data_IF_334442121177
#
_entry.id   IF_334442121177
#
_cell.length_a   1.000
_cell.length_b   1.000
_cell.length_c   1.000
_cell.angle_alpha   90.00
_cell.angle_beta   90.00
_cell.angle_gamma   90.00
#
_symmetry.space_group_name_H-M   'P 1'
#
loop_
_entity.id
_entity.type
_entity.pdbx_description
1 polymer ?
#
# COMPACT_ATOMS: atom_id res chain seq x y z
N UNK A 1 -6.34 -20.53 7.78
CA UNK A 1 -6.33 -19.63 6.37
C UNK A 1 -6.71 -21.17 5.58
N UNK A 2 -5.41 -22.00 5.18
CA UNK A 2 -6.02 -23.27 4.25
C UNK A 2 -7.34 -24.25 5.35
N UNK A 3 -7.52 -24.24 5.88
CA UNK A 3 -8.41 -24.53 7.50
C UNK A 3 -9.73 -24.20 6.95
N UNK A 4 -9.59 -22.32 6.41
CA UNK A 4 -11.09 -21.59 6.41
C UNK A 4 -11.51 -22.31 4.80
N UNK A 5 -10.28 -22.23 3.88
CA UNK A 5 -10.83 -22.38 2.50
C UNK A 5 -11.64 -24.20 2.68
N UNK A 6 -10.86 -24.92 3.33
CA UNK A 6 -11.32 -26.51 3.36
C UNK A 6 -12.78 -26.59 4.04
N UNK A 7 -13.27 -25.44 4.95
CA UNK A 7 -14.36 -25.38 5.17
C UNK A 7 -15.25 -24.90 4.57
N UNK A 8 -15.03 -24.13 3.51
CA UNK A 8 -16.03 -23.81 2.68
C UNK A 8 -16.30 -24.76 1.44
N UNK A 9 -16.20 -26.62 1.74
CA UNK A 9 -16.26 -27.10 0.78
C UNK A 9 -17.67 -27.69 1.53
N UNK A 10 -17.89 -27.61 2.77
CA UNK A 10 -19.45 -27.67 3.44
C UNK A 10 -20.26 -27.28 3.14
N UNK A 11 -20.12 -26.19 2.36
CA UNK A 11 -20.98 -25.03 1.98
C UNK A 11 -22.37 -25.38 1.06
N UNK A 12 -22.69 -26.28 0.88
CA UNK A 12 -23.89 -26.98 -0.25
C UNK A 12 -24.23 -25.83 -1.74
N UNK A 13 -24.38 -24.95 -0.84
CA UNK A 13 -24.81 -24.12 -2.35
C UNK A 13 -23.57 -23.03 -3.08
N UNK A 14 -23.50 -24.01 -4.05
CA UNK A 14 -22.20 -23.40 -5.01
C UNK A 14 -21.63 -22.07 -5.39
N UNK A 15 -22.76 -20.89 -5.40
CA UNK A 15 -22.68 -19.53 -5.43
C UNK A 15 -22.17 -19.31 -4.07
N UNK A 16 -22.42 -19.59 -3.13
CA UNK A 16 -22.31 -19.12 -2.00
C UNK A 16 -20.89 -19.43 -1.25
N UNK A 17 -20.33 -21.07 -1.80
CA UNK A 17 -19.57 -21.25 -1.78
C UNK A 17 -18.33 -20.52 -2.66
N UNK A 18 -18.51 -20.05 -3.67
CA UNK A 18 -17.69 -19.56 -4.47
C UNK A 18 -17.59 -18.41 -4.17
N UNK A 19 -18.70 -17.39 -3.39
CA UNK A 19 -18.45 -16.06 -2.97
C UNK A 19 -17.23 -16.09 -2.00
N UNK A 20 -17.53 -17.17 -1.24
CA UNK A 20 -17.03 -17.53 -0.14
C UNK A 20 -15.52 -17.39 0.16
N UNK A 21 -15.16 -18.14 -0.70
CA UNK A 21 -13.76 -18.29 -1.49
C UNK A 21 -13.10 -17.35 -1.81
N UNK A 22 -13.75 -16.87 -2.66
CA UNK A 22 -12.65 -15.67 -3.51
C UNK A 22 -12.86 -14.11 -2.18
N UNK A 23 -14.03 -13.97 -1.15
CA UNK A 23 -13.48 -13.45 0.00
C UNK A 23 -12.42 -13.56 0.89
N UNK A 24 -12.03 -14.46 0.80
CA UNK A 24 -11.28 -15.43 1.79
C UNK A 24 -9.75 -15.28 0.61
N UNK A 25 -9.87 -15.73 -0.42
CA UNK A 25 -8.61 -15.26 -1.19
C UNK A 25 -8.05 -13.97 -1.58
N UNK A 26 -9.21 -12.70 -1.68
CA UNK A 26 -8.47 -11.62 -2.00
C UNK A 26 -8.22 -10.75 -0.17
N UNK A 27 -8.91 -11.78 0.29
CA UNK A 27 -8.42 -10.98 2.16
C UNK A 27 -6.82 -11.55 2.27
N UNK A 28 -6.66 -12.42 2.04
CA UNK A 28 -5.13 -13.23 1.95
C UNK A 28 -4.38 -12.15 1.04
N UNK A 29 -4.92 -12.23 -0.08
CA UNK A 29 -3.49 -11.21 -1.39
C UNK A 29 -3.48 -10.32 -0.74
N UNK A 30 -4.66 -9.46 -0.47
CA UNK A 30 -4.39 -7.76 0.42
C UNK A 30 -3.35 -8.14 1.65
N UNK A 31 -3.64 -9.44 2.24
CA UNK A 31 -2.60 -9.54 3.54
C UNK A 31 -1.05 -9.36 3.37
N UNK A 32 -0.88 -10.14 2.22
CA UNK A 32 0.57 -10.37 1.55
C UNK A 32 0.51 -9.22 0.88
N UNK A 33 0.23 -8.33 -0.15
CA UNK A 33 0.64 -7.08 -0.69
C UNK A 33 0.80 -5.88 0.54
N UNK A 34 -0.07 -6.28 1.30
CA UNK A 34 0.18 -5.22 2.94
C UNK A 34 1.96 -5.89 3.22
N UNK A 35 2.12 -7.02 3.69
CA UNK A 35 3.42 -7.47 4.52
C UNK A 35 4.48 -7.27 3.83
N UNK A 36 4.72 -7.30 2.29
CA UNK A 36 5.72 -6.93 0.82
C UNK A 36 5.69 -5.37 0.86
N UNK A 37 4.96 -4.93 0.72
CA UNK A 37 4.80 -3.14 0.99
C UNK A 37 5.30 -3.01 2.68
N UNK A 38 5.02 -3.48 3.83
CA UNK A 38 5.67 -3.02 5.17
C UNK A 38 7.24 -3.43 5.00
N UNK A 39 7.29 -4.70 4.36
CA UNK A 39 8.81 -5.00 4.48
C UNK A 39 9.98 -4.53 4.22
N UNK A 40 9.49 -3.91 2.61
CA UNK A 40 10.04 -2.61 1.29
C UNK A 40 10.09 -1.70 2.36
N UNK A 41 9.19 -0.62 2.91
CA UNK A 41 9.12 0.45 3.28
C UNK A 41 10.29 0.29 5.04
N UNK A 42 10.01 -0.19 5.63
CA UNK A 42 11.12 -1.27 6.55
C UNK A 42 12.41 -1.11 6.27
N UNK A 43 12.57 -1.44 5.09
CA UNK A 43 13.70 -1.46 4.88
C UNK A 43 15.05 -0.42 4.09
N UNK A 44 14.11 0.69 3.80
CA UNK A 44 14.20 2.08 3.83
C UNK A 44 14.32 2.71 4.90
N UNK A 45 14.17 2.36 6.07
CA UNK A 45 14.16 2.94 7.42
C UNK A 45 13.10 3.46 7.76
N UNK A 46 11.97 3.49 7.19
CA UNK A 46 10.50 4.34 7.04
C UNK A 46 9.68 2.91 8.16
N UNK A 47 8.83 3.70 8.85
CA UNK A 47 8.28 2.86 9.86
C UNK A 47 6.79 2.98 9.47
N UNK A 48 6.44 2.22 9.02
CA UNK A 48 4.88 2.04 8.19
C UNK A 48 3.57 1.99 8.61
N UNK A 49 3.82 1.78 9.53
CA UNK A 49 2.22 2.11 11.11
C UNK A 49 2.71 3.60 11.22
N UNK A 50 4.18 4.63 11.46
CA UNK A 50 3.80 5.38 11.80
C UNK A 50 3.31 6.32 10.29
N UNK A 51 3.27 6.08 9.04
CA UNK A 51 2.60 6.66 7.96
C UNK A 51 0.96 6.44 8.17
N UNK A 52 0.61 5.44 8.33
CA UNK A 52 -0.96 5.31 8.20
C UNK A 52 -1.87 5.70 9.55
N UNK A 53 -0.64 5.96 10.75
CA UNK A 53 -1.24 6.55 11.52
C UNK A 53 -1.55 8.42 11.37
N UNK A 54 0.02 8.69 10.68
CA UNK A 54 -0.19 10.23 10.08
C UNK A 54 -1.65 10.64 9.26
N UNK A 55 -1.73 9.55 8.20
CA UNK A 55 -2.67 9.38 7.28
C UNK A 55 -4.20 9.19 8.20
N UNK A 56 -4.49 8.62 9.13
CA UNK A 56 -5.34 8.84 10.06
C UNK A 56 -5.87 10.01 10.97
N UNK A 57 -4.76 10.54 11.28
CA UNK A 57 -5.01 11.94 11.66
C UNK A 57 -5.20 12.89 10.76
N UNK A 58 -6.55 13.50 11.15
CA UNK A 58 -6.49 14.99 9.93
C UNK A 58 -6.01 15.90 9.83
N UNK A 59 -4.68 16.06 10.34
CA UNK A 59 -3.52 16.88 10.80
C UNK A 59 -3.09 17.89 9.30
N UNK A 60 -3.38 18.82 8.85
CA UNK A 60 -2.64 19.32 7.60
C UNK A 60 -1.24 18.95 7.60
N UNK A 61 -0.52 19.32 8.56
CA UNK A 61 0.65 19.23 7.95
C UNK A 61 1.24 17.84 8.34
N UNK A 62 0.55 16.68 8.72
CA UNK A 62 0.70 15.04 8.40
C UNK A 62 0.51 14.93 7.32
N UNK A 63 -1.02 14.52 7.08
CA UNK A 63 -1.37 14.94 5.30
C UNK A 63 0.12 15.25 4.18
N UNK A 64 0.33 16.37 4.38
CA UNK A 64 1.57 16.79 3.45
C UNK A 64 2.54 16.05 3.23
N UNK A 65 3.07 15.01 5.07
CA UNK A 65 4.44 14.21 4.97
C UNK A 65 3.83 13.04 4.42
N UNK A 66 2.60 12.51 4.45
CA UNK A 66 1.78 11.60 4.35
C UNK A 66 1.86 11.47 2.64
N UNK A 67 1.45 12.48 2.11
CA UNK A 67 1.62 12.56 0.65
C UNK A 67 2.57 12.56 -0.25
N UNK A 68 3.59 12.89 0.93
CA UNK A 68 5.01 12.93 0.10
C UNK A 68 6.22 11.48 -0.02
N UNK A 69 5.56 10.87 1.28
CA UNK A 69 6.02 9.75 1.43
C UNK A 69 5.63 8.58 -0.02
N UNK A 70 4.02 8.76 -0.23
CA UNK A 70 3.41 7.86 -0.87
C UNK A 70 3.94 8.21 -2.38
N UNK A 71 4.41 9.48 -2.51
CA UNK A 71 4.36 10.15 -4.09
C UNK A 71 5.67 9.16 -4.26
N UNK A 72 6.88 9.69 -3.07
CA UNK A 72 8.15 8.84 -3.09
C UNK A 72 7.83 7.02 -3.43
N UNK A 73 7.37 6.46 -2.76
CA UNK A 73 6.64 5.12 -2.58
C UNK A 73 6.40 5.03 -3.91
N UNK A 74 5.70 5.58 -4.53
CA UNK A 74 4.60 5.63 -6.06
C UNK A 74 5.69 6.11 -7.64
N UNK A 75 7.16 6.51 -6.81
CA UNK A 75 7.76 6.80 -7.96
C UNK A 75 7.15 8.49 -8.60
N UNK A 76 5.98 9.10 -7.80
CA UNK A 76 5.78 10.41 -8.17
C UNK A 76 6.69 11.59 -7.38
N UNK A 77 6.93 12.79 -8.07
CA UNK A 77 7.29 13.74 -7.62
C UNK A 77 6.35 14.71 -6.20
N UNK A 78 7.06 14.57 -5.17
CA UNK A 78 6.06 14.85 -4.53
C UNK A 78 5.77 16.68 -4.32
N UNK A 79 6.38 17.22 -5.14
CA UNK A 79 6.25 18.85 -5.49
C UNK A 79 4.99 19.28 -6.21
N UNK A 80 5.09 18.14 -7.74
CA UNK A 80 4.23 17.96 -8.47
C UNK A 80 3.53 17.35 -9.28
N UNK A 81 3.55 15.99 -8.73
CA UNK A 81 2.68 14.60 -9.10
C UNK A 81 3.18 14.09 -10.37
N UNK A 82 4.28 14.92 -10.82
CA UNK A 82 4.94 14.01 -12.17
C UNK A 82 5.76 12.63 -11.81
N UNK A 83 5.74 11.60 -13.10
CA UNK A 83 6.37 10.52 -12.69
C UNK A 83 7.94 10.71 -12.71
N UNK A 84 8.47 10.12 -11.45
CA UNK A 84 10.12 10.73 -11.42
C UNK A 84 10.47 9.03 -11.82
N UNK A 85 11.92 9.52 -12.80
CA UNK A 85 13.01 8.36 -12.82
C UNK A 85 13.39 7.24 -11.70
N UNK A 86 13.73 6.47 -11.51
CA UNK A 86 14.59 6.25 -10.11
C UNK A 86 15.57 6.16 -9.72
N UNK A 87 16.51 6.58 -11.12
CA UNK A 87 17.78 6.82 -11.19
C UNK A 87 17.92 8.66 -11.03
N UNK A 88 16.72 9.47 -11.14
CA UNK A 88 17.22 10.55 -11.19
C UNK A 88 16.79 11.65 -9.69
N UNK A 89 17.81 12.15 -9.05
CA UNK A 89 16.95 12.83 -7.99
C UNK A 89 16.85 14.05 -7.53
N UNK A 90 16.49 14.16 -8.63
CA UNK A 90 15.61 15.50 -9.17
C UNK A 90 14.60 15.59 -10.18
N UNK A 91 13.07 16.33 -10.01
CA UNK A 91 12.06 15.89 -11.07
C UNK A 91 12.30 16.71 -12.25
N UNK A 92 12.11 15.99 -13.66
CA UNK A 92 12.51 16.98 -14.83
C UNK A 92 11.34 17.74 -15.45
N UNK A 93 10.40 17.68 -14.66
CA UNK A 93 8.92 18.46 -14.82
C UNK A 93 8.92 19.21 -14.29
N UNK A 94 9.23 19.75 -13.01
CA UNK A 94 9.48 20.86 -11.80
C UNK A 94 10.51 21.20 -12.15
N UNK A 95 11.78 20.77 -11.93
CA UNK A 95 13.24 21.44 -11.20
C UNK A 95 13.18 21.08 -9.87
N UNK A 96 12.22 20.13 -9.38
CA UNK A 96 12.55 20.61 -7.75
C UNK A 96 13.49 19.12 -7.61
N UNK A 97 14.41 19.52 -6.80
CA UNK A 97 15.16 18.28 -5.60
C UNK A 97 14.12 17.22 -5.35
N UNK A 98 14.40 15.92 -5.01
CA UNK A 98 14.06 14.90 -3.79
C UNK A 98 15.00 14.78 -2.65
N UNK A 99 14.61 15.81 -1.47
CA UNK A 99 15.30 15.42 -0.30
C UNK A 99 14.85 14.21 0.16
#
# INVERSE_FOLDING_TARGET
MQAELDACEEIVDKTERQKRQWQIESSLLLAIDFANKFKELSKLGQNPMQIVQALATQDPDSAKIAKQVIAIAGGFCPHCGANMDADLDFCSSCGNYVE
#
